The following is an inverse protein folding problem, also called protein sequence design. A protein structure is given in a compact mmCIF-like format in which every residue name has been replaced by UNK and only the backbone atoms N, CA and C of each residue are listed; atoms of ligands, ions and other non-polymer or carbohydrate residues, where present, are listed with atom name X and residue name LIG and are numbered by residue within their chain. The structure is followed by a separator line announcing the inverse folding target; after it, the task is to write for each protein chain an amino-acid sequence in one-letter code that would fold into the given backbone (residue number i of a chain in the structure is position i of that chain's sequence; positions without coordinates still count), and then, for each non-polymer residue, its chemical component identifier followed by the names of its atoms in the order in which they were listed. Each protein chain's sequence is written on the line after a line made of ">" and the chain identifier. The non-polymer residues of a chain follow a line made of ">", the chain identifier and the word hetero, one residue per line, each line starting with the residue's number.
data_IF_621864842314
#
_entry.id   IF_621864842314
#
_cell.length_a   1.000
_cell.length_b   1.000
_cell.length_c   1.000
_cell.angle_alpha   90.00
_cell.angle_beta   90.00
_cell.angle_gamma   90.00
#
_symmetry.space_group_name_H-M   'P 1'
#
loop_
_entity.id
_entity.type
_entity.pdbx_description
1 polymer ?
#
# COMPACT_ATOMS: atom_id res chain seq x y z
N UNK A 1 13.09 6.28 -14.66
CA UNK A 1 12.28 6.57 -13.69
C UNK A 1 10.81 6.70 -14.07
N UNK A 2 10.20 7.46 -14.98
CA UNK A 2 8.94 7.99 -15.25
C UNK A 2 7.82 6.63 -14.88
N UNK A 3 8.31 5.29 -15.55
CA UNK A 3 7.27 3.97 -15.55
C UNK A 3 7.57 3.73 -13.88
N UNK A 4 8.66 3.60 -13.68
CA UNK A 4 8.93 3.23 -11.77
C UNK A 4 8.35 4.26 -10.80
N UNK A 5 8.29 5.21 -11.11
CA UNK A 5 7.06 6.22 -10.17
C UNK A 5 6.12 6.14 -10.32
N UNK A 6 5.56 5.73 -11.73
CA UNK A 6 4.35 5.72 -11.68
C UNK A 6 3.46 4.46 -11.18
N UNK A 7 4.69 3.18 -11.55
CA UNK A 7 4.17 1.73 -10.52
C UNK A 7 4.32 2.32 -9.27
N UNK A 8 5.25 2.49 -8.19
CA UNK A 8 5.27 3.07 -7.18
C UNK A 8 3.97 3.74 -6.58
N UNK A 9 2.90 4.71 -7.26
CA UNK A 9 2.35 5.24 -6.91
C UNK A 9 0.96 4.59 -7.22
N UNK A 10 0.82 4.23 -8.26
CA UNK A 10 -0.32 3.32 -8.54
C UNK A 10 -0.63 1.77 -7.75
N UNK A 11 0.83 0.89 -7.45
CA UNK A 11 0.52 -0.07 -7.01
C UNK A 11 0.72 0.15 -5.50
N UNK A 12 0.90 1.93 -4.84
CA UNK A 12 0.41 1.98 -3.54
C UNK A 12 -1.01 2.56 -3.17
N UNK A 13 -1.45 2.94 -4.28
CA UNK A 13 -2.86 3.11 -4.13
C UNK A 13 -3.71 1.44 -4.46
N UNK A 14 -3.02 0.58 -4.98
CA UNK A 14 -3.68 -0.36 -5.10
C UNK A 14 -3.74 -1.51 -3.66
N UNK A 15 -2.41 -1.37 -2.92
CA UNK A 15 -2.37 -1.55 -1.67
C UNK A 15 -3.17 -0.67 -0.73
N UNK A 16 -3.63 0.16 -0.72
CA UNK A 16 -4.12 1.07 0.23
C UNK A 16 -5.74 0.70 -0.13
N UNK A 17 -6.41 0.13 -1.34
CA UNK A 17 -7.78 -0.41 -1.18
C UNK A 17 -7.66 -1.79 -0.80
N UNK A 18 -6.93 -2.73 -1.32
CA UNK A 18 -7.04 -3.51 -0.73
C UNK A 18 -6.85 -3.59 0.81
N UNK A 19 -5.52 -3.13 1.66
CA UNK A 19 -5.91 -2.82 2.88
C UNK A 19 -7.54 -2.06 3.34
N UNK A 20 -7.79 -1.13 3.29
CA UNK A 20 -9.46 -0.82 3.23
C UNK A 20 -10.04 -1.90 3.22
N UNK A 21 -10.13 -2.80 2.11
CA UNK A 21 -11.63 -3.68 2.19
C UNK A 21 -11.02 -4.99 3.05
N UNK A 22 -10.26 -4.99 3.38
CA UNK A 22 -9.87 -6.22 4.48
C UNK A 22 -10.19 -5.72 5.74
N UNK A 23 -10.13 -4.70 5.95
CA UNK A 23 -9.91 -3.59 7.47
C UNK A 23 -11.47 -3.02 7.77
N UNK A 24 -12.05 -3.21 6.88
CA UNK A 24 -13.29 -2.67 6.64
C UNK A 24 -14.90 -3.66 6.46
N UNK A 25 -14.38 -4.06 5.83
CA UNK A 25 -15.28 -5.40 5.30
C UNK A 25 -15.44 -6.54 6.24
N UNK A 26 -16.44 -6.96 7.47
CA UNK A 26 -16.99 -7.77 8.01
C UNK A 26 -16.61 -9.21 7.07
N UNK A 27 -16.89 -9.72 5.62
CA UNK A 27 -16.32 -10.84 5.47
C UNK A 27 -14.55 -11.28 5.38
N UNK A 28 -13.81 -9.82 5.41
CA UNK A 28 -12.50 -10.40 5.16
C UNK A 28 -11.74 -9.65 6.33
N UNK A 29 -12.46 -9.04 7.31
CA UNK A 29 -12.30 -9.05 8.66
C UNK A 29 -11.60 -10.04 9.46
N UNK A 30 -10.50 -10.81 9.70
CA UNK A 30 -10.12 -11.55 10.54
C UNK A 30 -9.45 -11.08 11.69
N UNK A 31 -9.94 -11.69 13.04
CA UNK A 31 -9.71 -11.23 14.03
C UNK A 31 -8.63 -11.53 14.77
N UNK A 32 -7.40 -12.32 13.82
CA UNK A 32 -6.02 -13.25 14.19
C UNK A 32 -5.30 -11.70 14.12
N UNK A 33 -4.59 -12.01 15.35
CA UNK A 33 -3.39 -11.05 15.34
C UNK A 33 -2.15 -10.80 14.49
N UNK A 34 -2.23 -12.07 13.88
CA UNK A 34 -1.09 -12.40 12.59
C UNK A 34 -2.00 -11.86 11.71
N UNK A 35 -3.14 -11.63 11.10
CA UNK A 35 -3.66 -11.06 10.08
C UNK A 35 -4.27 -9.16 10.50
N UNK A 36 -4.33 -8.93 11.30
CA UNK A 36 -4.14 -7.65 11.97
C UNK A 36 -2.75 -6.87 11.43
N UNK A 37 -1.37 -7.54 12.22
CA UNK A 37 -0.27 -7.23 11.71
C UNK A 37 0.03 -7.23 9.99
N UNK A 38 -0.25 -8.18 9.62
CA UNK A 38 -0.32 -8.49 7.97
C UNK A 38 -1.28 -7.00 7.22
N UNK A 39 -1.97 -6.72 8.03
CA UNK A 39 -3.00 -5.57 7.47
C UNK A 39 -2.57 -4.26 7.66
N UNK A 40 -1.59 -3.98 8.70
CA UNK A 40 -0.77 -3.02 9.30
C UNK A 40 0.09 -2.93 8.18
N UNK A 41 0.80 -3.98 7.94
CA UNK A 41 2.30 -4.31 7.30
C UNK A 41 1.67 -3.62 5.49
N UNK A 42 0.52 -4.03 4.64
CA UNK A 42 0.15 -4.16 3.91
C UNK A 42 -0.33 -1.78 3.86
N UNK A 43 -0.71 -1.44 4.73
CA UNK A 43 -0.47 0.22 5.20
C UNK A 43 0.76 0.33 5.08
N UNK A 44 1.33 0.34 5.87
CA UNK A 44 2.86 0.84 6.19
C UNK A 44 3.65 0.74 4.20
N UNK A 45 3.55 -0.52 3.72
CA UNK A 45 4.13 -0.81 2.69
C UNK A 45 3.28 0.61 1.17
N UNK A 46 1.91 -0.14 1.39
CA UNK A 46 1.55 1.44 0.48
C UNK A 46 1.97 3.15 0.82
N UNK A 47 1.93 3.25 2.00
CA UNK A 47 2.52 4.76 2.27
C UNK A 47 3.59 5.15 1.75
N UNK A 48 4.63 3.97 2.35
CA UNK A 48 5.90 4.22 1.84
C UNK A 48 6.09 3.90 0.06
N UNK A 49 5.14 3.24 -0.65
CA UNK A 49 5.46 3.11 -1.91
C UNK A 49 5.05 4.65 -2.73
N UNK A 50 3.88 4.91 -1.97
CA UNK A 50 3.45 6.25 -2.61
C UNK A 50 4.40 7.47 -2.10
N UNK A 51 4.92 7.68 -1.19
CA UNK A 51 5.73 8.82 -0.62
C UNK A 51 7.21 8.60 -1.56
N UNK A 52 7.51 7.37 -1.63
CA UNK A 52 8.96 7.00 -2.79
C UNK A 52 8.48 7.32 -3.72
N UNK A 53 7.37 6.72 -4.95
CA UNK A 53 7.20 7.90 -6.11
C UNK A 53 7.23 8.66 -6.40
N UNK A 54 6.40 9.83 -4.75
CA UNK A 54 6.17 11.20 -5.24
C UNK A 54 7.48 11.69 -5.31
N UNK A 55 8.56 11.51 -4.25
CA UNK A 55 9.91 12.29 -3.96
C UNK A 55 10.75 11.50 -4.75
N UNK A 56 10.52 10.48 -5.87
CA UNK A 56 11.58 10.35 -6.49
C UNK A 56 11.95 10.96 -8.00
N UNK A 57 13.32 11.62 -7.24
CA UNK A 57 13.49 12.44 -8.30
C UNK A 57 14.06 11.94 -9.62
N UNK A 58 13.85 12.74 -11.06
CA UNK A 58 14.06 12.25 -11.99
C UNK A 58 15.95 12.36 -12.46
N UNK A 59 16.98 11.58 -11.74
CA UNK A 59 18.19 11.46 -11.84
C UNK A 59 17.79 11.60 -13.61
N UNK A 60 19.21 12.42 -13.96
CA UNK A 60 19.00 12.59 -15.40
C UNK A 60 20.53 11.82 -15.82
#
# INVERSE_FOLDING_TARGET
>A
MKILRFVLVAGGIVLLVYGVMISLLPQYRSLDEADTNQTIGIFGLALLAIVAGIFMKRRR
#
